data_IF_345962701257
#
_entry.id   IF_345962701257
#
_cell.length_a   1.000
_cell.length_b   1.000
_cell.length_c   1.000
_cell.angle_alpha   90.00
_cell.angle_beta   90.00
_cell.angle_gamma   90.00
#
_symmetry.space_group_name_H-M   'P 1'
#
loop_
_entity.id
_entity.type
_entity.pdbx_description
1 polymer ?
#
# COMPACT_ATOMS: atom_id res chain seq x y z
N UNK A 1 -8.76 -16.18 22.29
CA UNK A 1 -9.12 -16.27 20.70
C UNK A 1 -9.24 -14.44 20.28
N UNK A 2 -8.69 -13.83 19.57
CA UNK A 2 -8.83 -12.75 19.06
C UNK A 2 -9.64 -12.67 17.97
N UNK A 3 -11.17 -12.11 18.33
CA UNK A 3 -11.76 -11.75 17.88
C UNK A 3 -11.78 -10.65 16.63
N UNK A 4 -11.38 -11.02 15.75
CA UNK A 4 -11.61 -10.33 14.28
C UNK A 4 -12.92 -9.85 13.73
N UNK A 5 -13.21 -9.19 14.32
CA UNK A 5 -14.73 -8.92 13.22
C UNK A 5 -14.43 -8.65 12.22
N UNK A 6 -15.78 -9.42 10.95
CA UNK A 6 -15.29 -9.85 9.56
C UNK A 6 -15.62 -8.01 8.65
N UNK A 7 -16.41 -7.43 9.33
CA UNK A 7 -16.61 -6.55 9.03
C UNK A 7 -15.72 -4.96 8.72
N UNK A 8 -14.92 -5.09 9.38
CA UNK A 8 -13.83 -4.31 9.65
C UNK A 8 -12.58 -4.77 9.20
N UNK A 9 -12.11 -6.30 8.15
CA UNK A 9 -11.18 -6.46 7.19
C UNK A 9 -11.57 -6.75 6.32
N UNK A 10 -10.83 -6.99 4.90
CA UNK A 10 -10.79 -6.97 3.47
C UNK A 10 -9.69 -8.01 3.56
N UNK A 11 -10.10 -9.57 2.72
CA UNK A 11 -9.37 -10.34 2.69
C UNK A 11 -8.99 -10.36 1.48
N UNK A 12 -7.49 -10.21 1.17
CA UNK A 12 -6.76 -10.11 0.16
C UNK A 12 -6.07 -11.55 -0.48
N UNK A 13 -6.01 -11.91 -1.59
CA UNK A 13 -5.05 -13.43 -1.73
C UNK A 13 -4.57 -13.80 -0.24
N UNK A 14 -4.03 -14.91 -0.73
CA UNK A 14 -2.74 -15.69 0.10
C UNK A 14 -3.33 -15.57 2.21
N UNK A 15 -4.85 -15.36 2.51
CA UNK A 15 -5.03 -15.63 3.64
C UNK A 15 -4.37 -14.15 4.63
N UNK A 16 -4.30 -13.38 3.79
CA UNK A 16 -3.87 -11.32 4.13
C UNK A 16 -5.48 -10.91 4.41
N UNK A 17 -5.28 -10.29 5.97
CA UNK A 17 -6.85 -9.27 5.95
C UNK A 17 -6.39 -7.76 6.11
N UNK A 18 -6.82 -7.07 5.67
CA UNK A 18 -5.62 -5.41 5.40
C UNK A 18 -7.59 -4.79 6.01
N UNK A 19 -7.25 -3.92 6.83
CA UNK A 19 -8.48 -2.99 7.09
C UNK A 19 -9.68 -2.63 6.23
N UNK A 20 -10.41 -2.57 6.19
CA UNK A 20 -11.18 -2.14 5.07
C UNK A 20 -11.37 -1.02 5.00
N UNK A 21 -10.69 0.30 5.43
CA UNK A 21 -10.77 1.21 5.60
C UNK A 21 -9.47 1.40 4.16
N UNK A 22 -8.57 0.46 3.72
CA UNK A 22 -7.80 0.58 2.41
C UNK A 22 -8.45 0.99 1.42
N UNK A 23 -7.87 1.56 0.42
CA UNK A 23 -8.45 1.76 -0.91
C UNK A 23 -7.77 0.56 -1.52
N UNK A 24 -8.62 -0.94 -1.40
CA UNK A 24 -8.22 -2.25 -1.86
C UNK A 24 -8.82 -2.32 -3.20
N UNK A 25 -9.83 -1.61 -3.39
CA UNK A 25 -10.37 -1.48 -4.81
C UNK A 25 -9.44 -0.79 -5.95
N UNK A 26 -9.22 -1.40 -6.91
CA UNK A 26 -8.03 -0.70 -8.06
C UNK A 26 -6.75 -0.73 -7.59
N UNK A 27 -6.22 -1.44 -6.60
CA UNK A 27 -4.97 -1.16 -5.72
C UNK A 27 -4.64 -3.02 -5.25
N UNK A 28 -5.60 -3.98 -5.82
CA UNK A 28 -5.30 -5.08 -5.39
C UNK A 28 -3.85 -5.96 -5.73
N UNK A 29 -3.91 -6.33 -6.59
CA UNK A 29 -2.73 -6.44 -6.94
C UNK A 29 -0.95 -5.75 -7.06
N UNK A 30 -1.16 -4.50 -6.25
CA UNK A 30 0.01 -3.97 -5.68
C UNK A 30 0.18 -4.31 -4.22
N UNK A 31 -1.54 -3.49 -3.37
CA UNK A 31 -1.24 -4.28 -1.81
C UNK A 31 -0.70 -5.86 -1.92
N UNK A 32 -1.09 -6.74 -2.59
CA UNK A 32 -1.03 -8.01 -2.25
C UNK A 32 0.63 -8.18 -2.83
N UNK A 33 1.18 -7.63 -3.65
CA UNK A 33 2.69 -7.53 -3.86
C UNK A 33 3.42 -7.04 -2.75
N UNK A 34 2.62 -5.81 -2.08
CA UNK A 34 3.54 -5.08 -1.29
C UNK A 34 3.31 -6.21 0.17
N UNK A 35 1.87 -6.58 0.40
CA UNK A 35 1.58 -7.32 2.23
C UNK A 35 3.10 -8.67 1.95
N UNK A 36 2.76 -9.37 0.55
CA UNK A 36 3.67 -10.58 0.54
C UNK A 36 5.25 -9.81 1.33
N UNK A 37 5.63 -9.07 0.31
CA UNK A 37 7.04 -8.70 0.48
C UNK A 37 7.48 -7.71 2.26
N UNK A 38 6.14 -7.48 2.64
CA UNK A 38 6.23 -7.24 4.23
C UNK A 38 6.59 -8.79 4.91
N UNK A 39 5.56 -9.53 4.53
CA UNK A 39 5.71 -11.07 5.30
C UNK A 39 6.44 -11.51 5.01
N UNK A 40 7.00 -11.62 3.94
CA UNK A 40 8.71 -12.07 3.30
C UNK A 40 9.95 -11.34 4.58
N UNK A 41 9.60 -10.31 4.75
CA UNK A 41 10.59 -9.63 5.30
C UNK A 41 10.53 -9.43 6.59
N UNK A 42 9.42 -10.17 7.10
CA UNK A 42 9.02 -10.28 9.15
C UNK A 42 9.88 -11.31 9.44
N UNK A 43 10.68 -11.61 9.02
CA UNK A 43 12.08 -12.56 9.13
C UNK A 43 13.37 -11.66 9.88
N UNK A 44 13.41 -10.16 9.53
CA UNK A 44 14.03 -8.79 10.15
C UNK A 44 13.50 -8.74 11.51
N UNK A 45 14.61 -8.64 12.43
CA UNK A 45 14.86 -8.31 13.44
C UNK A 45 13.75 -6.81 13.79
N UNK A 46 13.32 -6.38 12.63
CA UNK A 46 12.98 -4.76 12.78
C UNK A 46 11.07 -4.84 12.68
N UNK A 47 10.51 -4.05 13.31
CA UNK A 47 9.20 -3.64 13.41
C UNK A 47 9.26 -3.16 12.28
N UNK A 48 7.93 -3.55 10.96
CA UNK A 48 7.81 -2.94 9.72
C UNK A 48 6.06 -2.52 10.09
N UNK A 49 6.15 -1.11 9.62
CA UNK A 49 5.02 -0.30 10.04
C UNK A 49 4.30 0.11 8.53
N UNK A 50 3.49 -0.97 7.90
CA UNK A 50 2.52 -0.34 6.90
C UNK A 50 1.42 0.37 7.03
N UNK A 51 1.89 1.81 6.44
CA UNK A 51 1.04 2.66 6.65
C UNK A 51 0.36 3.29 4.47
N UNK A 52 -1.23 2.74 4.91
CA UNK A 52 -2.14 3.03 4.03
C UNK A 52 -3.03 3.79 3.78
N UNK A 53 -2.94 5.33 3.29
CA UNK A 53 -3.61 6.36 3.38
C UNK A 53 -3.77 6.54 4.83
N UNK A 54 -2.71 7.19 5.64
CA UNK A 54 -2.33 7.66 7.22
C UNK A 54 -2.95 6.03 7.92
N UNK A 55 -3.36 5.45 7.57
CA UNK A 55 -3.77 4.14 8.09
C UNK A 55 -2.37 3.10 8.56
N UNK A 56 -1.91 3.53 9.46
CA UNK A 56 -0.67 2.81 10.11
C UNK A 56 -0.98 1.60 10.42
N UNK A 57 -0.46 0.19 10.28
CA UNK A 57 -0.68 -1.00 10.33
C UNK A 57 0.68 -1.75 10.84
N UNK A 58 0.32 -2.77 11.40
CA UNK A 58 1.62 -3.83 11.98
C UNK A 58 1.07 -5.31 11.21
N UNK A 59 1.79 -6.64 10.51
CA UNK A 59 1.60 -7.20 10.49
C UNK A 59 1.38 -8.06 11.97
N UNK A 60 0.42 -9.10 12.15
CA UNK A 60 0.38 -10.28 13.08
C UNK A 60 -0.58 -11.46 12.55
N UNK A 61 0.39 -12.28 12.74
CA UNK A 61 0.35 -13.56 12.40
C UNK A 61 -0.47 -14.36 13.68
N UNK A 62 -1.65 -14.86 13.02
CA UNK A 62 -2.68 -15.96 13.40
C UNK A 62 -2.44 -17.22 13.31
N UNK A 63 -2.43 -18.39 14.32
CA UNK A 63 -1.96 -19.99 14.15
C UNK A 63 -1.13 -20.13 14.22
N UNK A 64 -1.12 -21.50 13.03
CA UNK A 64 0.84 -22.04 13.02
C UNK A 64 0.76 -22.54 11.84
N UNK A 65 2.06 -23.07 11.33
CA UNK A 65 2.20 -23.83 9.58
C UNK A 65 0.80 -23.22 8.61
N UNK A 66 0.77 -24.36 7.58
CA UNK A 66 0.07 -23.72 6.54
C UNK A 66 -0.89 -23.04 6.90
N UNK A 67 -1.79 -23.71 7.89
CA UNK A 67 -2.83 -22.51 8.78
C UNK A 67 -2.53 -21.07 8.83
N UNK A 68 -1.64 -20.67 8.85
CA UNK A 68 -1.15 -19.11 9.66
C UNK A 68 -1.85 -18.00 8.46
N UNK A 69 -2.64 -17.00 8.95
CA UNK A 69 -3.39 -16.06 8.51
C UNK A 69 -2.93 -15.14 9.16
N UNK A 70 -2.66 -13.81 8.09
CA UNK A 70 -1.98 -12.47 8.04
C UNK A 70 -2.62 -11.12 8.36
N UNK A 71 -3.03 -10.62 9.79
CA UNK A 71 -3.21 -9.41 9.39
C UNK A 71 -2.65 -8.44 9.72
N UNK A 72 -3.00 -7.29 9.02
CA UNK A 72 -2.80 -6.13 9.33
C UNK A 72 -3.00 -5.31 10.15
N UNK A 73 -2.80 -5.43 11.52
CA UNK A 73 -3.65 -4.23 12.26
C UNK A 73 -3.22 -2.89 12.69
N UNK A 74 -4.32 -2.31 12.68
CA UNK A 74 -4.30 -0.79 13.05
C UNK A 74 -3.29 -0.77 14.52
N UNK A 75 -2.66 0.65 14.23
CA UNK A 75 -1.91 1.05 15.31
C UNK A 75 -1.85 2.24 16.03
N UNK A 76 -2.09 2.71 17.16
CA UNK A 76 -2.62 4.36 17.39
C UNK A 76 -1.39 5.50 16.70
N UNK A 77 -0.04 4.85 17.44
CA UNK A 77 1.13 5.33 17.33
C UNK A 77 2.19 5.05 16.73
N UNK A 78 2.83 4.88 15.59
CA UNK A 78 3.89 4.69 14.58
C UNK A 78 4.87 5.08 15.09
N UNK A 79 4.92 5.75 16.04
CA UNK A 79 6.58 6.75 16.62
C UNK A 79 7.33 6.26 17.46
N UNK A 80 6.93 5.27 18.46
CA UNK A 80 7.82 4.78 19.64
C UNK A 80 8.75 3.84 19.20
N UNK A 81 9.15 3.34 18.01
CA UNK A 81 9.82 1.73 17.62
C UNK A 81 10.90 2.50 16.42
N UNK A 82 11.86 1.77 16.55
CA UNK A 82 13.20 1.74 15.70
C UNK A 82 12.25 1.45 14.34
N UNK A 83 11.02 1.65 13.87
CA UNK A 83 10.59 0.44 13.05
C UNK A 83 10.24 1.40 11.68
N UNK A 84 10.58 0.30 10.26
CA UNK A 84 10.86 0.72 9.34
C UNK A 84 9.13 1.09 9.06
N UNK A 85 9.21 2.11 8.26
CA UNK A 85 8.10 2.60 7.56
C UNK A 85 7.38 2.06 5.96
N UNK A 86 6.64 1.81 5.34
CA UNK A 86 6.38 1.62 4.18
C UNK A 86 5.25 2.39 4.04
N UNK A 87 5.18 3.56 3.26
CA UNK A 87 4.32 4.67 3.63
C UNK A 87 3.68 4.22 2.19
N UNK A 88 2.19 4.58 1.96
CA UNK A 88 1.31 4.47 0.53
C UNK A 88 0.40 5.17 0.85
N UNK A 89 0.53 6.48 -0.20
CA UNK A 89 -0.12 7.34 -0.49
C UNK A 89 -0.48 7.49 -1.99
N UNK A 90 -1.93 7.57 -1.88
CA UNK A 90 -2.83 7.63 -3.52
C UNK A 90 -3.33 9.32 -3.31
N UNK A 91 -2.71 10.17 -3.92
CA UNK A 91 -3.07 11.24 -4.76
C UNK A 91 -4.08 11.70 -5.41
N UNK A 92 -5.36 11.45 -5.10
CA UNK A 92 -6.29 12.02 -6.01
C UNK A 92 -6.18 13.68 -6.20
N UNK A 93 -6.80 14.02 -7.43
CA UNK A 93 -6.83 15.49 -7.79
C UNK A 93 -6.96 16.48 -6.23
N UNK A 94 -7.52 16.00 -5.66
CA UNK A 94 -8.17 17.07 -4.36
C UNK A 94 -6.76 17.09 -3.28
N UNK A 95 -6.01 16.15 -3.45
CA UNK A 95 -4.83 16.28 -2.44
C UNK A 95 -3.82 16.32 -2.96
N UNK A 96 -3.71 17.04 -4.51
CA UNK A 96 -2.32 17.21 -5.08
C UNK A 96 -2.12 19.31 -5.10
N UNK A 97 -3.69 19.60 -4.80
CA UNK A 97 -3.33 21.74 -4.48
C UNK A 97 -3.18 21.16 -3.14
N UNK A 98 -3.01 20.41 -2.28
CA UNK A 98 -2.40 20.85 -0.88
C UNK A 98 -1.06 20.49 -0.96
N UNK A 99 0.12 19.65 -1.35
CA UNK A 99 1.82 19.60 -1.92
C UNK A 99 1.83 19.88 -2.74
N UNK A 100 1.32 20.21 -3.66
CA UNK A 100 2.20 21.38 -4.91
C UNK A 100 2.19 22.92 -4.23
N UNK A 101 2.86 22.68 -3.33
CA UNK A 101 4.32 23.76 -2.92
C UNK A 101 5.52 23.39 -2.88
N UNK A 102 6.02 22.82 -3.79
CA UNK A 102 7.83 22.61 -3.86
C UNK A 102 7.80 22.05 -5.04
N UNK A 103 8.31 22.88 -6.16
CA UNK A 103 9.33 22.88 -6.81
C UNK A 103 9.21 21.81 -8.41
N UNK A 104 9.55 22.67 -9.27
CA UNK A 104 9.23 22.27 -10.97
C UNK A 104 10.37 21.36 -12.01
N UNK A 105 10.27 21.14 -12.97
CA UNK A 105 11.31 20.80 -14.03
C UNK A 105 11.38 19.07 -13.41
N UNK A 106 11.56 18.13 -15.22
CA UNK A 106 11.47 19.19 -16.35
C UNK A 106 11.84 17.17 -17.65
N UNK A 107 10.63 17.14 -18.91
CA UNK A 107 11.54 15.90 -19.64
C UNK A 107 10.89 14.94 -19.66
N UNK A 108 10.29 14.69 -20.48
CA UNK A 108 10.04 13.67 -21.68
C UNK A 108 9.84 12.20 -21.86
N UNK A 109 8.47 12.21 -22.58
CA UNK A 109 8.54 10.68 -23.74
C UNK A 109 9.14 9.75 -23.59
N UNK A 110 8.70 8.46 -23.95
CA UNK A 110 7.14 7.57 -24.99
C UNK A 110 7.29 6.05 -24.61
N UNK A 111 5.83 5.73 -24.97
CA UNK A 111 5.74 5.22 -26.22
C UNK A 111 4.46 4.16 -26.05
N UNK A 112 3.79 3.83 -27.27
CA UNK A 112 2.15 3.73 -27.41
C UNK A 112 2.82 1.82 -27.33
N UNK A 113 1.32 0.72 -27.07
CA UNK A 113 1.16 -0.27 -28.04
C UNK A 113 -0.15 -0.57 -27.07
N UNK A 114 -1.35 -0.41 -27.48
CA UNK A 114 -2.60 -1.42 -27.96
C UNK A 114 -2.29 -2.77 -27.45
N UNK A 115 -3.27 -3.99 -26.89
CA UNK A 115 -4.91 -3.99 -26.95
C UNK A 115 -5.58 -4.84 -26.31
N UNK A 116 -6.58 -4.90 -25.85
CA UNK A 116 -7.84 -5.74 -25.96
C UNK A 116 -8.36 -6.08 -24.13
N UNK A 117 -9.31 -5.19 -23.63
CA UNK A 117 -10.50 -5.48 -23.19
C UNK A 117 -10.91 -6.65 -22.05
N UNK A 118 -11.52 -5.78 -21.43
CA UNK A 118 -12.01 -6.68 -19.87
C UNK A 118 -11.37 -7.02 -18.42
N UNK A 119 -11.36 -6.06 -17.48
CA UNK A 119 -11.75 -6.42 -16.12
C UNK A 119 -11.96 -4.91 -15.57
N UNK A 120 -12.68 -4.72 -15.17
CA UNK A 120 -13.26 -2.81 -14.56
C UNK A 120 -12.65 -3.05 -13.01
N UNK A 121 -11.39 -3.22 -13.24
CA UNK A 121 -10.41 -2.87 -11.98
C UNK A 121 -9.57 -1.58 -12.73
N UNK A 122 -9.22 -0.49 -11.92
CA UNK A 122 -8.84 0.47 -12.14
C UNK A 122 -7.33 -0.05 -13.14
N UNK A 123 -6.70 -0.07 -13.68
CA UNK A 123 -5.16 -0.49 -14.16
C UNK A 123 -4.15 0.42 -13.38
N UNK A 124 -3.24 -0.16 -12.77
CA UNK A 124 -1.99 0.56 -12.25
C UNK A 124 -1.77 1.14 -13.44
N UNK A 125 -1.95 1.11 -14.93
CA UNK A 125 -1.73 2.51 -15.62
C UNK A 125 -2.57 3.21 -15.87
N UNK A 126 -2.88 3.93 -14.88
CA UNK A 126 -3.67 4.84 -14.81
C UNK A 126 -3.16 5.69 -13.27
N UNK A 127 -1.73 5.22 -12.95
CA UNK A 127 -1.38 5.75 -11.83
C UNK A 127 0.38 5.56 -12.13
N UNK A 128 1.25 6.85 -12.15
CA UNK A 128 2.41 7.17 -11.59
C UNK A 128 2.59 6.91 -10.63
N UNK A 129 3.68 5.62 -10.19
CA UNK A 129 4.27 5.37 -9.22
C UNK A 129 5.46 6.50 -8.74
N UNK A 130 5.80 6.80 -7.71
CA UNK A 130 6.96 7.33 -7.82
C UNK A 130 7.67 6.79 -5.95
N UNK A 131 8.29 6.61 -6.22
CA UNK A 131 9.14 5.39 -4.84
C UNK A 131 10.33 6.85 -4.27
N UNK A 132 10.15 6.70 -3.06
CA UNK A 132 11.07 7.62 -2.28
C UNK A 132 12.03 6.61 -1.02
N UNK A 133 12.75 6.49 -1.12
CA UNK A 133 13.57 5.77 -0.10
C UNK A 133 14.72 6.56 0.52
N UNK A 134 14.33 6.37 2.09
CA UNK A 134 15.51 6.50 3.38
C UNK A 134 15.52 5.80 4.28
N UNK A 135 16.49 5.37 4.96
CA UNK A 135 17.38 4.23 5.98
C UNK A 135 15.80 3.91 6.59
N UNK A 136 14.81 4.30 7.51
CA UNK A 136 14.32 3.91 8.14
C UNK A 136 12.78 4.36 7.41
N UNK A 137 12.53 4.63 6.11
CA UNK A 137 10.82 4.83 5.53
C UNK A 137 11.35 4.59 4.17
N UNK A 138 10.04 4.16 3.88
CA UNK A 138 10.27 3.92 1.82
C UNK A 138 8.82 4.65 1.72
N UNK A 139 8.71 5.53 0.88
CA UNK A 139 7.21 5.98 0.53
C UNK A 139 6.81 5.87 -1.05
N UNK A 140 5.44 5.22 -1.19
CA UNK A 140 4.91 5.05 -2.56
C UNK A 140 4.04 6.10 -3.19
N UNK A 141 4.46 6.37 -3.90
CA UNK A 141 3.21 7.42 -4.31
C UNK A 141 2.68 7.38 -5.67
N UNK A 142 1.23 6.83 -5.43
CA UNK A 142 0.29 6.98 -6.79
C UNK A 142 -0.20 8.32 -7.07
N UNK A 143 0.23 8.38 -8.17
CA UNK A 143 -0.39 10.00 -9.19
C UNK A 143 -0.98 9.80 -10.28
N UNK A 144 -2.23 10.00 -10.10
CA UNK A 144 -3.22 10.20 -11.34
C UNK A 144 -2.44 10.36 -12.29
N UNK A 145 -2.40 9.80 -13.80
CA UNK A 145 -2.18 10.04 -15.38
C UNK A 145 -2.97 10.98 -15.50
N UNK A 146 -2.52 11.74 -15.96
CA UNK A 146 -3.65 12.94 -16.25
C UNK A 146 -3.78 12.53 -18.65
N UNK A 147 -5.11 12.17 -18.94
CA UNK A 147 -5.19 12.14 -19.95
C UNK A 147 -5.17 13.29 -20.37
N UNK A 148 -4.67 13.95 -21.24
CA UNK A 148 -4.55 15.16 -22.23
C UNK A 148 -5.70 15.06 -23.04
#
# INVERSE_FOLDING_TARGET
MREFSTAKYVQLPNRVFVPSEWPVKGLESFLSKLTKLVIDDVTSDRVIVLQVQDIPTILVCCGEGEETQYFFQRISSPGQTEAYVIDVVIATMDNLSKKNSMTSEDSSKSSENDISDSDKGISLDNYNIMTHQSENKTAYYFVLIQEK
#
